data_IF_990682051897
#
_entry.id   IF_990682051897
#
_cell.length_a   1.000
_cell.length_b   1.000
_cell.length_c   1.000
_cell.angle_alpha   90.00
_cell.angle_beta   90.00
_cell.angle_gamma   90.00
#
_symmetry.space_group_name_H-M   'P 1'
#
loop_
_entity.id
_entity.type
_entity.pdbx_description
1 polymer ?
#
# COMPACT_ATOMS: atom_id res chain seq x y z
N UNK A 1 -25.36 7.82 -2.87
CA UNK A 1 -26.39 6.82 -3.74
C UNK A 1 -27.25 6.61 -2.96
N UNK A 2 -28.94 6.37 -3.28
CA UNK A 2 -30.17 6.00 -2.85
C UNK A 2 -30.34 4.95 -3.84
N UNK A 3 -30.71 3.81 -2.75
CA UNK A 3 -31.85 2.43 -3.92
C UNK A 3 -32.42 2.07 -3.41
N UNK A 4 -33.61 1.78 -4.45
CA UNK A 4 -34.42 1.21 -2.82
C UNK A 4 -35.91 1.32 -4.18
N UNK A 5 -37.07 1.56 -3.52
CA UNK A 5 -38.62 1.06 -4.07
C UNK A 5 -39.01 2.55 -5.39
N UNK A 6 -37.76 3.71 -5.04
CA UNK A 6 -37.80 4.36 -6.51
C UNK A 6 -37.77 4.04 -7.25
N UNK A 7 -38.80 4.42 -8.89
CA UNK A 7 -38.18 4.54 -9.72
C UNK A 7 -37.21 4.83 -10.40
N UNK A 8 -36.74 6.00 -10.15
CA UNK A 8 -35.42 6.95 -10.67
C UNK A 8 -34.51 5.99 -10.03
N UNK A 9 -34.62 5.31 -8.87
CA UNK A 9 -33.58 4.75 -7.87
C UNK A 9 -32.95 3.56 -8.19
N UNK A 10 -31.32 3.88 -8.35
CA UNK A 10 -30.48 2.60 -8.78
C UNK A 10 -31.30 1.06 -7.93
N UNK A 11 -31.46 -0.27 -8.94
CA UNK A 11 -31.73 -1.42 -7.88
C UNK A 11 -30.68 -1.50 -7.13
N UNK A 12 -30.51 -2.09 -5.45
CA UNK A 12 -29.68 -2.08 -5.25
C UNK A 12 -29.00 -3.10 -5.51
N UNK A 13 -29.59 -4.64 -5.60
CA UNK A 13 -29.12 -5.74 -5.71
C UNK A 13 -27.58 -5.51 -7.65
N UNK A 14 -28.28 -4.69 -8.03
CA UNK A 14 -27.51 -4.47 -9.44
C UNK A 14 -26.36 -3.80 -8.59
N UNK A 15 -26.43 -2.68 -8.31
CA UNK A 15 -25.40 -1.60 -7.43
C UNK A 15 -24.15 -2.50 -6.39
N UNK A 16 -25.00 -3.65 -6.09
CA UNK A 16 -24.33 -4.23 -4.45
C UNK A 16 -23.45 -5.75 -5.55
N UNK A 17 -23.38 -5.61 -6.96
CA UNK A 17 -22.98 -6.98 -7.86
C UNK A 17 -23.25 -8.55 -6.84
N UNK A 18 -24.51 -8.51 -6.09
CA UNK A 18 -25.62 -9.35 -5.34
C UNK A 18 -26.61 -9.96 -6.03
N UNK A 19 -26.46 -11.35 -6.35
CA UNK A 19 -28.21 -11.74 -6.98
C UNK A 19 -28.33 -12.46 -5.43
N UNK A 20 -29.66 -13.07 -5.98
CA UNK A 20 -30.32 -13.98 -4.64
C UNK A 20 -30.94 -15.21 -5.28
N UNK A 21 -30.40 -16.14 -5.15
CA UNK A 21 -30.68 -17.79 -5.38
C UNK A 21 -32.38 -17.70 -5.06
N UNK A 22 -33.23 -17.17 -5.80
CA UNK A 22 -34.47 -17.30 -5.77
C UNK A 22 -35.12 -18.87 -5.01
N UNK A 23 -34.07 -19.65 -5.38
CA UNK A 23 -34.93 -21.21 -4.60
C UNK A 23 -34.13 -21.44 -3.16
N UNK A 24 -33.17 -21.10 -2.65
CA UNK A 24 -32.80 -20.75 -1.80
C UNK A 24 -32.87 -19.37 -0.64
N UNK A 25 -32.75 -18.84 -1.73
CA UNK A 25 -33.30 -17.24 -0.87
C UNK A 25 -31.53 -16.68 -0.37
N UNK A 26 -30.45 -17.57 -0.81
CA UNK A 26 -29.52 -17.39 -0.25
C UNK A 26 -28.46 -16.20 -1.26
N UNK A 27 -28.13 -14.95 -0.78
CA UNK A 27 -26.91 -13.85 -1.73
C UNK A 27 -25.96 -14.57 -2.01
N UNK A 28 -25.99 -14.51 -3.21
CA UNK A 28 -24.07 -14.54 -3.83
C UNK A 28 -23.89 -13.68 -4.14
N UNK A 29 -22.56 -13.29 -4.05
CA UNK A 29 -21.53 -11.99 -4.62
C UNK A 29 -21.60 -12.66 -6.91
N UNK A 30 -21.58 -11.91 -7.59
CA UNK A 30 -21.87 -12.34 -9.25
C UNK A 30 -20.99 -11.27 -9.68
N UNK A 31 -20.78 -9.96 -8.78
CA UNK A 31 -19.95 -9.46 -8.98
C UNK A 31 -18.54 -9.43 -7.89
N UNK A 32 -17.53 -9.73 -7.95
CA UNK A 32 -16.36 -9.47 -7.20
C UNK A 32 -15.63 -8.14 -7.08
N UNK A 33 -16.33 -6.97 -7.54
CA UNK A 33 -15.79 -5.34 -7.67
C UNK A 33 -16.69 -4.88 -7.31
N UNK A 34 -18.53 -5.45 -7.53
CA UNK A 34 -19.50 -4.95 -6.91
C UNK A 34 -19.37 -4.29 -5.61
N UNK A 35 -20.22 -3.46 -4.92
CA UNK A 35 -20.65 -2.71 -3.83
C UNK A 35 -20.68 -4.29 -2.92
N UNK A 36 -19.54 -4.61 -1.65
CA UNK A 36 -19.78 -6.01 -0.79
C UNK A 36 -19.06 -6.81 -1.74
N UNK A 37 -18.68 -6.86 -2.49
CA UNK A 37 -17.27 -7.52 -3.21
C UNK A 37 -16.44 -7.32 -2.12
N UNK A 38 -15.26 -8.36 -3.04
CA UNK A 38 -13.96 -8.32 -2.25
C UNK A 38 -13.27 -6.89 -2.12
N UNK A 39 -12.80 -6.81 -0.47
CA UNK A 39 -12.04 -5.65 -0.33
C UNK A 39 -12.77 -4.65 -0.15
N UNK A 40 -14.20 -4.43 0.08
CA UNK A 40 -15.14 -3.68 -0.40
C UNK A 40 -15.70 -2.95 1.67
N UNK A 41 -15.27 -2.10 2.06
CA UNK A 41 -15.59 -1.65 3.13
C UNK A 41 -17.06 -0.69 3.97
N UNK A 42 -17.63 -1.03 2.48
CA UNK A 42 -18.80 0.40 2.47
C UNK A 42 -20.21 -0.32 2.95
N UNK A 43 -20.49 0.08 4.18
CA UNK A 43 -22.09 -0.33 4.26
C UNK A 43 -22.87 0.34 3.75
N UNK A 44 -24.55 -0.12 4.28
CA UNK A 44 -25.47 0.59 3.69
C UNK A 44 -26.38 0.25 4.55
N UNK A 45 -27.69 1.31 4.92
CA UNK A 45 -28.35 1.18 5.90
C UNK A 45 -29.90 1.74 5.39
N UNK A 46 -30.84 1.53 5.86
CA UNK A 46 -31.99 1.54 5.60
C UNK A 46 -31.95 3.54 5.49
N UNK A 47 -32.85 3.88 4.92
CA UNK A 47 -33.23 5.59 4.84
C UNK A 47 -34.49 5.89 4.05
N UNK A 48 -34.89 7.02 4.76
CA UNK A 48 -36.20 7.58 4.18
C UNK A 48 -36.02 8.72 3.91
N UNK A 49 -36.73 9.58 3.11
CA UNK A 49 -36.71 10.81 2.76
C UNK A 49 -37.01 12.04 3.60
N UNK A 50 -37.74 11.24 4.94
CA UNK A 50 -37.86 12.38 5.85
C UNK A 50 -36.59 12.10 6.80
N UNK A 51 -35.76 11.84 6.89
CA UNK A 51 -34.56 11.64 7.56
C UNK A 51 -33.40 12.49 6.59
N UNK A 52 -32.70 12.99 7.15
CA UNK A 52 -31.58 14.15 6.55
C UNK A 52 -30.33 12.98 5.99
N UNK A 53 -30.20 13.56 4.42
CA UNK A 53 -28.87 12.86 4.31
C UNK A 53 -27.34 13.25 4.78
N UNK A 54 -26.72 12.55 5.38
CA UNK A 54 -25.74 12.56 5.81
C UNK A 54 -24.63 13.30 5.20
N UNK A 55 -24.77 12.51 3.76
CA UNK A 55 -23.81 13.25 2.75
C UNK A 55 -24.07 14.94 2.16
N UNK A 56 -24.67 15.50 2.28
CA UNK A 56 -25.04 16.53 1.60
C UNK A 56 -25.45 18.02 2.76
N UNK A 57 -24.52 19.01 2.67
CA UNK A 57 -25.16 19.73 3.86
C UNK A 57 -26.48 20.80 3.82
N UNK A 58 -26.59 21.83 4.18
CA UNK A 58 -27.55 22.32 4.65
C UNK A 58 -28.52 22.96 3.44
N UNK A 59 -27.39 23.45 2.16
CA UNK A 59 -27.32 23.65 0.56
C UNK A 59 -27.90 22.67 -0.06
N UNK A 60 -28.30 21.29 0.13
CA UNK A 60 -27.68 20.47 -0.94
C UNK A 60 -26.81 19.62 -1.46
N UNK A 61 -26.08 20.32 -1.18
CA UNK A 61 -24.18 20.43 -2.07
C UNK A 61 -23.80 18.94 -0.99
N UNK A 62 -23.33 17.92 -1.84
CA UNK A 62 -22.42 17.31 -1.46
C UNK A 62 -21.30 17.89 -0.50
N UNK A 63 -21.15 17.06 0.76
CA UNK A 63 -19.64 17.46 1.87
C UNK A 63 -18.65 17.18 1.41
N UNK A 64 -18.16 16.12 0.06
CA UNK A 64 -17.22 15.49 0.44
C UNK A 64 -17.14 15.93 -1.55
N UNK A 65 -15.71 16.11 -2.28
CA UNK A 65 -15.45 16.48 -3.26
C UNK A 65 -14.84 14.71 -4.02
N UNK A 66 -15.72 14.46 -4.73
CA UNK A 66 -14.75 13.30 -5.71
C UNK A 66 -14.03 13.09 -5.85
N UNK A 67 -13.63 14.11 -6.57
CA UNK A 67 -11.74 14.63 -7.22
C UNK A 67 -11.11 14.29 -6.10
N UNK A 68 -11.13 14.78 -5.08
CA UNK A 68 -10.02 14.89 -3.85
C UNK A 68 -10.66 13.39 -3.06
N UNK A 69 -11.05 12.85 -3.27
CA UNK A 69 -11.63 11.86 -2.49
C UNK A 69 -10.77 10.65 -3.45
N UNK A 70 -10.65 10.84 -5.16
CA UNK A 70 -10.27 9.63 -6.11
C UNK A 70 -8.86 9.83 -6.00
N UNK A 71 -8.29 11.03 -5.39
CA UNK A 71 -6.62 11.27 -5.37
C UNK A 71 -6.30 11.13 -4.10
N UNK A 72 -6.71 11.02 -3.13
CA UNK A 72 -6.47 10.70 -1.87
C UNK A 72 -6.77 9.01 -1.90
N UNK A 73 -7.02 8.27 -2.68
CA UNK A 73 -7.49 6.59 -2.79
C UNK A 73 -6.19 6.37 -3.74
N UNK A 74 -5.78 7.21 -4.96
CA UNK A 74 -4.96 6.77 -5.54
C UNK A 74 -3.45 7.06 -4.76
N UNK A 75 -2.87 7.99 -4.15
CA UNK A 75 -1.83 8.60 -3.30
C UNK A 75 -2.11 7.63 -2.06
N UNK A 76 -3.09 6.96 -1.66
CA UNK A 76 -2.76 5.39 -0.92
C UNK A 76 -2.58 4.18 -1.89
N UNK A 77 -2.82 4.26 -2.91
CA UNK A 77 -2.32 2.68 -3.46
C UNK A 77 -0.72 3.04 -3.97
N UNK A 78 -0.36 4.40 -4.29
CA UNK A 78 0.95 5.19 -4.76
C UNK A 78 1.67 3.94 -3.37
N UNK A 79 1.13 4.37 -2.13
CA UNK A 79 1.87 4.78 -0.44
C UNK A 79 1.97 2.76 -0.61
N UNK A 80 0.80 2.15 -0.58
CA UNK A 80 1.27 1.06 -0.59
C UNK A 80 2.07 -0.23 -2.07
N UNK A 81 1.89 0.90 -2.88
CA UNK A 81 3.16 0.17 -3.83
C UNK A 81 4.64 0.19 -3.18
N UNK A 82 4.55 1.32 -2.82
CA UNK A 82 5.90 1.87 -2.22
C UNK A 82 6.23 0.76 -0.26
N UNK A 83 5.22 1.03 0.08
CA UNK A 83 5.80 -0.40 1.11
C UNK A 83 5.78 -1.26 0.96
N UNK A 84 5.13 -2.28 -0.01
CA UNK A 84 5.35 -3.32 -0.46
C UNK A 84 6.92 -3.63 -0.98
N UNK A 85 7.47 -2.33 -2.27
CA UNK A 85 8.91 -2.68 -2.41
C UNK A 85 10.17 -2.07 -1.17
N UNK A 86 9.77 -1.48 -0.50
CA UNK A 86 10.71 -1.75 0.74
C UNK A 86 10.75 -2.79 1.26
N UNK A 87 9.26 -3.74 1.64
CA UNK A 87 9.55 -5.14 2.36
C UNK A 87 9.91 -6.21 1.45
N UNK A 88 10.17 -6.17 -0.04
CA UNK A 88 10.49 -6.79 -0.58
C UNK A 88 11.84 -6.83 -1.04
N UNK A 89 12.35 -5.55 -0.90
CA UNK A 89 13.95 -5.17 -0.36
C UNK A 89 14.76 -5.81 0.74
N UNK A 90 13.61 -5.80 1.85
CA UNK A 90 14.25 -6.08 3.19
C UNK A 90 14.44 -7.56 3.32
N UNK A 91 13.37 -8.52 2.82
CA UNK A 91 13.76 -9.95 2.27
C UNK A 91 14.66 -10.27 1.48
N UNK A 92 15.30 -9.62 0.50
CA UNK A 92 16.26 -9.79 -0.47
C UNK A 92 18.11 -9.57 -0.24
N UNK A 93 17.37 -8.45 1.03
CA UNK A 93 18.59 -8.24 1.78
C UNK A 93 19.34 -9.64 2.60
N UNK A 94 18.02 -9.92 3.54
CA UNK A 94 18.25 -11.15 4.98
C UNK A 94 18.56 -12.61 3.62
N UNK A 95 18.04 -12.54 3.11
CA UNK A 95 18.88 -14.00 1.78
C UNK A 95 20.08 -13.76 1.27
N UNK A 96 20.38 -12.47 1.07
CA UNK A 96 21.83 -12.20 0.60
C UNK A 96 22.98 -12.31 1.72
N UNK A 97 22.29 -11.69 3.28
CA UNK A 97 22.85 -11.35 3.90
C UNK A 97 23.18 -12.91 4.43
N UNK A 98 22.53 -14.00 4.51
CA UNK A 98 22.25 -15.72 4.62
C UNK A 98 23.32 -16.20 3.69
N UNK A 99 23.31 -15.92 2.79
CA UNK A 99 24.39 -16.28 1.48
C UNK A 99 25.65 -15.82 1.94
N UNK A 100 26.48 -14.41 2.18
CA UNK A 100 27.11 -13.96 2.80
C UNK A 100 27.54 -14.57 4.09
N UNK A 101 27.25 -15.19 4.80
CA UNK A 101 27.08 -15.81 6.11
C UNK A 101 27.58 -17.19 5.74
N UNK A 102 26.68 -17.51 5.23
CA UNK A 102 27.35 -19.46 4.80
C UNK A 102 28.67 -19.83 3.99
N UNK A 103 29.52 -18.61 3.19
CA UNK A 103 30.32 -18.11 2.66
C UNK A 103 31.40 -18.51 2.97
N UNK A 104 32.42 -18.78 3.11
CA UNK A 104 33.70 -19.37 3.75
C UNK A 104 35.14 -18.45 2.93
N UNK A 105 34.29 -18.67 1.55
CA UNK A 105 35.27 -18.23 0.70
C UNK A 105 35.87 -16.89 0.21
N UNK A 106 36.53 -15.92 0.45
CA UNK A 106 37.17 -14.38 0.13
C UNK A 106 36.61 -13.97 -0.93
N UNK A 107 37.35 -14.98 -2.09
CA UNK A 107 36.53 -14.66 -3.61
C UNK A 107 35.26 -14.75 -3.89
N UNK A 108 34.28 -15.12 -3.52
CA UNK A 108 32.99 -15.66 -3.16
C UNK A 108 32.19 -14.41 -2.93
N UNK A 109 32.91 -13.90 -1.93
CA UNK A 109 32.28 -13.03 -0.43
C UNK A 109 32.62 -11.67 -1.79
N UNK A 110 33.86 -11.63 -2.00
CA UNK A 110 34.39 -10.22 -2.78
C UNK A 110 33.22 -9.72 -3.76
N UNK A 111 32.87 -10.64 -4.30
CA UNK A 111 31.41 -10.67 -5.79
C UNK A 111 30.04 -10.43 -4.83
N UNK A 112 29.59 -10.93 -4.14
CA UNK A 112 28.65 -10.80 -3.13
C UNK A 112 28.82 -9.30 -2.53
N UNK A 113 29.48 -8.75 -1.86
CA UNK A 113 29.60 -7.78 -0.95
C UNK A 113 28.72 -6.58 -1.57
N UNK A 114 29.34 -6.46 -2.66
CA UNK A 114 29.21 -5.35 -3.45
C UNK A 114 27.43 -5.35 -3.93
N UNK A 115 27.13 -6.22 -4.68
CA UNK A 115 25.37 -6.65 -4.10
C UNK A 115 24.77 -6.26 -3.05
N UNK A 116 25.07 -6.70 -2.04
CA UNK A 116 24.66 -6.51 -0.47
C UNK A 116 24.70 -4.99 -0.40
N UNK A 117 25.78 -4.20 -0.78
CA UNK A 117 25.83 -2.65 -0.75
C UNK A 117 24.66 -2.12 -1.93
N UNK A 118 24.60 -2.47 -2.61
CA UNK A 118 24.32 -1.59 -3.34
C UNK A 118 22.17 -2.09 -3.27
N UNK A 119 22.05 -3.30 -2.68
CA UNK A 119 20.70 -3.19 -2.10
C UNK A 119 20.19 -2.71 -1.18
N UNK A 120 21.48 -2.21 -0.08
CA UNK A 120 21.17 -1.86 1.32
C UNK A 120 21.29 -0.43 0.94
N UNK A 121 21.95 0.45 0.02
CA UNK A 121 21.34 2.04 -1.17
C UNK A 121 20.30 1.95 -1.46
N UNK A 122 19.74 0.70 -2.36
CA UNK A 122 18.44 0.90 -2.69
C UNK A 122 17.55 1.23 -1.17
N UNK A 123 17.47 -0.02 -0.23
CA UNK A 123 16.64 0.43 0.44
C UNK A 123 16.45 1.58 1.09
N UNK A 124 17.83 2.12 1.45
CA UNK A 124 17.79 3.71 1.76
C UNK A 124 16.87 4.62 1.09
N UNK A 125 17.27 4.56 -0.24
CA UNK A 125 17.20 5.69 -1.17
C UNK A 125 15.02 5.11 -1.19
N UNK A 126 14.90 3.70 -1.27
CA UNK A 126 13.31 3.74 -0.80
C UNK A 126 12.72 4.21 0.16
N UNK A 127 13.18 3.87 1.48
CA UNK A 127 12.44 4.80 2.49
C UNK A 127 12.61 5.97 2.47
N UNK A 128 13.73 6.58 2.05
CA UNK A 128 13.55 8.24 1.91
C UNK A 128 12.38 8.90 0.82
N UNK A 129 12.40 8.42 -0.63
CA UNK A 129 11.45 8.18 -1.21
C UNK A 129 9.78 8.26 -0.50
N UNK A 130 9.74 7.18 0.20
CA UNK A 130 8.39 7.00 1.13
C UNK A 130 8.18 8.54 2.19
N UNK A 131 9.05 8.42 2.83
CA UNK A 131 8.75 9.52 3.61
C UNK A 131 8.39 10.65 3.28
N UNK A 132 9.35 11.21 2.16
CA UNK A 132 9.14 12.29 1.31
C UNK A 132 7.53 12.12 0.47
N UNK A 133 7.21 11.04 -0.34
CA UNK A 133 6.04 10.68 -0.77
C UNK A 133 4.79 11.21 0.28
N UNK A 134 5.17 10.81 1.65
CA UNK A 134 3.45 10.68 2.82
C UNK A 134 3.58 11.89 3.21
N UNK A 135 5.00 12.88 3.53
CA UNK A 135 5.09 14.20 3.55
C UNK A 135 4.55 15.36 2.43
N UNK A 136 4.66 15.01 1.05
CA UNK A 136 3.90 15.77 0.03
C UNK A 136 2.60 15.86 -0.15
N UNK A 137 2.20 14.36 -0.01
CA UNK A 137 0.74 13.80 0.17
C UNK A 137 0.08 13.75 1.52
N UNK A 138 0.04 14.85 2.75
CA UNK A 138 -0.39 15.09 3.68
C UNK A 138 -0.67 13.17 4.23
N UNK A 139 -0.07 12.14 4.15
CA UNK A 139 -0.46 10.69 4.40
C UNK A 139 0.44 10.68 5.78
N UNK A 140 0.34 9.95 6.76
CA UNK A 140 0.84 9.45 7.55
C UNK A 140 2.07 7.43 7.60
N UNK A 141 3.14 8.26 7.55
CA UNK A 141 3.94 6.66 7.40
C UNK A 141 3.80 5.70 8.31
N UNK A 142 3.12 4.47 7.54
CA UNK A 142 2.61 3.06 8.39
C UNK A 142 3.68 2.14 8.82
N UNK A 143 4.65 2.48 9.78
CA UNK A 143 5.90 1.71 10.71
C UNK A 143 5.35 0.32 10.26
N UNK A 144 4.17 0.05 10.92
CA UNK A 144 4.44 -1.64 10.91
C UNK A 144 3.45 -2.12 9.55
N UNK A 145 3.51 -1.82 8.79
CA UNK A 145 3.47 -2.07 7.18
C UNK A 145 4.90 -2.21 6.82
N UNK A 146 5.79 -1.59 7.25
CA UNK A 146 7.13 -1.83 6.78
C UNK A 146 8.01 -2.82 7.51
N UNK A 147 7.17 -3.68 8.35
CA UNK A 147 7.93 -4.76 9.19
C UNK A 147 8.07 -5.82 8.27
N UNK A 148 9.28 -6.79 8.57
CA UNK A 148 9.22 -7.71 7.79
C UNK A 148 9.98 -8.83 9.16
N UNK A 149 9.49 -10.15 8.89
CA UNK A 149 9.86 -11.31 10.17
C UNK A 149 11.82 -11.68 9.74
N UNK A 150 12.13 -11.49 11.20
CA UNK A 150 14.11 -11.20 10.93
C UNK A 150 14.57 -10.06 10.69
N UNK A 151 14.19 -9.01 9.60
CA UNK A 151 14.63 -7.96 9.90
C UNK A 151 14.39 -6.76 10.98
N UNK A 152 15.52 -7.10 11.98
CA UNK A 152 15.38 -6.27 13.57
C UNK A 152 16.55 -4.85 13.03
N UNK A 153 16.56 -4.19 14.04
CA UNK A 153 17.09 -3.42 14.37
C UNK A 153 18.66 -3.33 14.26
N UNK A 154 19.44 -4.83 14.26
CA UNK A 154 20.40 -4.72 13.85
C UNK A 154 21.11 -5.07 12.37
N UNK A 155 19.88 -5.91 12.05
CA UNK A 155 19.97 -5.91 10.50
C UNK A 155 19.87 -4.72 9.28
N UNK A 156 18.83 -3.25 10.27
CA UNK A 156 18.29 -1.78 10.11
C UNK A 156 20.43 -1.80 9.65
N UNK A 157 20.75 -1.35 11.26
CA UNK A 157 21.73 -1.08 11.53
C UNK A 157 22.99 -0.97 10.29
N UNK A 158 23.46 -2.32 10.07
CA UNK A 158 24.28 -3.27 9.10
C UNK A 158 23.95 -2.83 8.10
N UNK A 159 22.53 -2.77 7.56
CA UNK A 159 22.12 -1.96 6.40
C UNK A 159 22.44 -0.86 6.15
N UNK A 160 22.21 0.17 6.82
CA UNK A 160 22.66 1.40 6.97
C UNK A 160 24.18 1.53 6.73
N UNK A 161 24.85 1.20 7.52
CA UNK A 161 26.32 1.37 7.19
C UNK A 161 26.95 0.94 6.11
N UNK A 162 26.13 0.08 4.86
CA UNK A 162 27.06 -0.56 4.32
C UNK A 162 26.16 0.24 3.14
N UNK A 163 25.28 0.83 2.89
CA UNK A 163 24.51 2.25 2.45
C UNK A 163 25.46 2.82 2.16
N UNK A 164 26.24 3.38 3.66
CA UNK A 164 26.76 4.65 3.66
C UNK A 164 28.27 4.66 2.70
N UNK A 165 28.76 3.53 2.93
CA UNK A 165 30.45 2.84 2.33
C UNK A 165 29.90 2.84 0.92
N UNK A 166 28.90 2.30 0.19
CA UNK A 166 28.37 2.01 -1.20
C UNK A 166 28.02 3.80 -1.76
N UNK A 167 27.50 4.88 -1.10
CA UNK A 167 27.45 5.71 -1.66
C UNK A 167 28.89 6.66 -1.22
N UNK A 168 29.66 6.65 -0.36
CA UNK A 168 30.64 7.11 -0.80
C UNK A 168 31.85 6.85 -1.92
N UNK A 169 31.57 5.44 -2.03
CA UNK A 169 32.58 4.47 -2.97
C UNK A 169 32.09 4.98 -4.42
N UNK A 170 30.47 5.32 -4.56
CA UNK A 170 30.15 5.98 -5.70
C UNK A 170 30.53 7.54 -6.08
N UNK A 171 30.49 8.54 -5.22
CA UNK A 171 30.80 9.80 -5.16
C UNK A 171 32.71 9.88 -5.52
N UNK A 172 33.51 8.65 -5.12
CA UNK A 172 34.67 8.84 -5.42
C UNK A 172 34.64 8.29 -6.55
N UNK A 173 34.07 7.82 -7.39
CA UNK A 173 34.43 7.05 -8.85
C UNK A 173 33.57 8.32 -9.63
N UNK A 174 32.71 9.28 -9.40
CA UNK A 174 32.03 10.20 -10.18
C UNK A 174 32.56 11.51 -10.19
N UNK A 175 33.32 12.02 -8.63
CA UNK A 175 34.54 12.81 -8.60
C UNK A 175 35.81 12.48 -8.98
N UNK A 176 36.53 11.69 -9.80
CA UNK A 176 37.70 11.19 -10.34
C UNK A 176 37.88 11.26 -11.73
#
# INVERSE_FOLDING_TARGET
RIVGSDPDAPNLLVSTGYDIDVTTGKGRVVDPEGLHGYNCRHSHRPWDKSLRNPYIDESGNPKFDVHESQSVYENQQKQRIMERAIRQTKRELLAKQLELDGIAETDVREILQPQYDHMAYRLRNQNQRYKQFCKDNGLSTKADRLKVAGFKREQSAKANGRATSYQNQKKRKEGA
#
